data_IF_506396611773
#
_entry.id   IF_506396611773
#
_cell.length_a   1.000
_cell.length_b   1.000
_cell.length_c   1.000
_cell.angle_alpha   90.00
_cell.angle_beta   90.00
_cell.angle_gamma   90.00
#
_symmetry.space_group_name_H-M   'P 1'
#
loop_
_entity.id
_entity.type
_entity.pdbx_description
1 polymer ?
#
# COMPACT_ATOMS: atom_id res chain seq x y z
N UNK A 1 4.71 6.59 23.77
CA UNK A 1 3.94 6.79 24.36
C UNK A 1 2.51 7.92 23.93
N UNK A 2 1.83 7.34 23.61
CA UNK A 2 0.55 8.77 22.98
C UNK A 2 -0.33 8.82 23.28
N UNK A 3 -0.94 10.32 24.69
CA UNK A 3 -2.07 9.72 25.18
C UNK A 3 -3.17 11.07 24.39
N UNK A 4 -4.15 10.22 24.79
CA UNK A 4 -5.43 10.60 23.67
C UNK A 4 -6.14 11.64 24.77
N UNK A 5 -6.80 13.14 25.12
CA UNK A 5 -6.90 13.97 25.72
C UNK A 5 -8.32 14.22 25.55
N UNK A 6 -9.36 14.16 25.59
CA UNK A 6 -10.89 14.64 25.77
C UNK A 6 -10.61 15.69 26.48
N UNK A 7 -10.66 16.92 25.53
CA UNK A 7 -10.34 18.24 26.05
C UNK A 7 -12.23 19.16 26.49
N UNK A 8 -13.16 18.50 25.71
CA UNK A 8 -14.27 18.84 26.90
C UNK A 8 -14.79 18.08 27.63
N UNK A 9 -14.18 16.78 28.20
CA UNK A 9 -14.23 16.70 29.65
C UNK A 9 -12.83 17.17 30.10
N UNK A 10 -12.11 17.06 29.73
CA UNK A 10 -10.94 18.20 30.77
C UNK A 10 -11.18 19.54 30.97
N UNK A 11 -12.42 20.09 30.29
CA UNK A 11 -13.04 21.82 30.44
C UNK A 11 -14.19 21.28 31.67
N UNK A 12 -14.78 20.41 31.48
CA UNK A 12 -15.79 19.76 32.18
C UNK A 12 -15.95 19.68 33.49
N UNK A 13 -14.38 19.13 33.69
CA UNK A 13 -14.06 18.78 35.10
C UNK A 13 -13.01 19.96 35.71
N UNK A 14 -12.51 20.66 35.10
CA UNK A 14 -12.47 22.10 35.29
C UNK A 14 -10.57 22.04 35.74
N UNK A 15 -10.32 20.84 35.05
CA UNK A 15 -8.78 20.73 34.98
C UNK A 15 -7.96 21.67 34.01
N UNK A 16 -8.49 21.98 32.92
CA UNK A 16 -8.13 23.25 31.90
C UNK A 16 -9.03 23.92 31.46
N UNK A 17 -8.61 24.91 31.41
CA UNK A 17 -9.18 25.86 30.71
C UNK A 17 -9.80 26.52 29.08
N UNK A 18 -10.82 26.97 29.41
CA UNK A 18 -11.50 27.22 27.98
C UNK A 18 -10.35 27.48 26.33
N UNK A 19 -9.51 28.50 27.08
CA UNK A 19 -8.48 29.25 26.34
C UNK A 19 -6.87 27.70 26.07
N UNK A 20 -7.00 27.01 26.97
CA UNK A 20 -5.97 26.20 26.74
C UNK A 20 -6.72 25.14 26.36
N UNK A 21 -8.08 24.51 26.24
CA UNK A 21 -8.24 23.84 25.44
C UNK A 21 -8.49 24.37 24.21
N UNK A 22 -8.56 25.34 23.48
CA UNK A 22 -8.94 26.22 22.06
C UNK A 22 -7.20 25.89 21.87
N UNK A 23 -6.17 26.50 22.69
CA UNK A 23 -4.86 26.25 22.44
C UNK A 23 -4.30 24.82 21.88
N UNK A 24 -4.70 23.71 22.61
CA UNK A 24 -4.55 22.45 22.57
C UNK A 24 -5.47 21.73 21.19
N UNK A 25 -5.93 22.07 20.94
CA UNK A 25 -7.41 22.11 19.71
C UNK A 25 -6.98 22.04 18.90
N UNK A 26 -6.25 23.63 18.67
CA UNK A 26 -5.61 24.27 17.49
C UNK A 26 -4.59 23.12 17.04
N UNK A 27 -3.51 22.82 17.65
CA UNK A 27 -2.40 21.78 18.14
C UNK A 27 -2.88 20.55 17.49
N UNK A 28 -3.91 20.35 17.84
CA UNK A 28 -4.42 18.84 17.40
C UNK A 28 -4.99 19.07 15.85
N UNK A 29 -5.73 20.37 15.42
CA UNK A 29 -6.26 20.47 14.24
C UNK A 29 -4.99 20.40 13.04
N UNK A 30 -3.86 20.97 12.94
CA UNK A 30 -3.15 20.62 12.29
C UNK A 30 -2.42 19.29 11.56
N UNK A 31 -2.34 18.65 12.51
CA UNK A 31 -2.59 17.51 11.99
C UNK A 31 -3.41 16.47 11.10
N UNK A 32 -5.01 17.38 11.83
CA UNK A 32 -5.99 16.28 10.66
C UNK A 32 -6.33 17.37 9.23
N UNK A 33 -5.99 18.07 9.20
CA UNK A 33 -6.08 19.21 7.90
C UNK A 33 -5.05 18.09 7.01
N UNK A 34 -3.40 18.06 7.51
CA UNK A 34 -2.83 16.77 6.43
C UNK A 34 -3.90 15.43 6.26
N UNK A 35 -4.84 15.37 7.19
CA UNK A 35 -5.38 13.71 6.99
C UNK A 35 -6.25 13.86 5.74
N UNK A 36 -7.49 15.57 5.43
CA UNK A 36 -7.69 15.41 5.04
C UNK A 36 -7.20 15.40 3.90
N UNK A 37 -6.65 16.03 3.70
CA UNK A 37 -5.80 16.53 2.09
C UNK A 37 -5.31 14.60 1.44
N UNK A 38 -4.70 14.31 2.03
CA UNK A 38 -4.36 12.82 2.08
C UNK A 38 -4.74 12.02 1.76
N UNK A 39 -6.31 12.05 2.11
CA UNK A 39 -7.44 11.47 1.94
C UNK A 39 -8.02 11.32 0.53
N UNK A 40 -8.14 12.97 0.67
CA UNK A 40 -8.91 13.41 -0.91
C UNK A 40 -7.95 12.87 -2.05
N UNK A 41 -6.29 13.02 -2.26
CA UNK A 41 -5.27 12.64 -2.60
C UNK A 41 -5.47 11.19 -3.02
N UNK A 42 -5.72 10.66 -2.15
CA UNK A 42 -5.34 8.69 -2.07
C UNK A 42 -6.50 8.49 -2.95
N UNK A 43 -7.99 8.72 -2.58
CA UNK A 43 -9.15 8.76 -3.44
C UNK A 43 -8.70 9.02 -4.63
N UNK A 44 -8.39 10.42 -5.16
CA UNK A 44 -8.30 10.62 -6.53
C UNK A 44 -6.84 10.03 -7.23
N UNK A 45 -6.44 9.26 -6.24
CA UNK A 45 -4.81 8.66 -7.00
C UNK A 45 -5.54 7.32 -7.61
N UNK A 46 -6.75 6.73 -6.78
CA UNK A 46 -7.10 5.53 -7.37
C UNK A 46 -8.28 5.28 -8.38
N UNK A 47 -9.02 6.50 -8.26
CA UNK A 47 -10.04 6.80 -9.60
C UNK A 47 -8.97 7.02 -10.51
N UNK A 48 -7.90 7.72 -10.89
CA UNK A 48 -7.26 7.70 -12.09
C UNK A 48 -6.60 6.32 -12.23
N UNK A 49 -6.14 5.80 -11.17
CA UNK A 49 -5.40 4.71 -11.39
C UNK A 49 -6.26 3.58 -12.46
N UNK A 50 -7.85 3.66 -11.43
CA UNK A 50 -8.91 2.58 -12.16
C UNK A 50 -9.50 3.26 -13.93
N UNK A 51 -9.59 4.55 -13.37
CA UNK A 51 -9.75 5.20 -14.50
C UNK A 51 -9.29 5.17 -15.86
N UNK A 52 -7.55 4.93 -15.70
CA UNK A 52 -7.02 4.38 -16.77
C UNK A 52 -6.17 3.49 -16.97
N UNK A 53 -6.78 2.40 -16.34
CA UNK A 53 -7.17 1.07 -16.21
C UNK A 53 -8.45 0.86 -17.25
N UNK A 54 -9.10 0.74 -17.14
CA UNK A 54 -10.21 1.01 -18.16
C UNK A 54 -10.55 1.71 -19.15
N UNK A 55 -9.81 2.78 -19.35
CA UNK A 55 -9.39 3.75 -20.91
C UNK A 55 -8.59 3.31 -21.43
N UNK A 56 -7.87 2.34 -21.11
CA UNK A 56 -6.84 1.56 -21.76
C UNK A 56 -6.61 0.22 -21.27
N UNK A 57 -7.35 -0.72 -21.69
CA UNK A 57 -7.37 -1.87 -20.46
C UNK A 57 -6.32 -2.84 -21.59
N UNK A 58 -5.07 -2.09 -20.99
CA UNK A 58 -4.02 -3.28 -21.76
C UNK A 58 -2.99 -3.31 -20.23
N UNK A 59 -1.99 -4.59 -20.64
CA UNK A 59 -0.91 -4.99 -19.07
C UNK A 59 -0.20 -3.37 -19.42
N UNK A 60 0.18 -3.41 -20.48
CA UNK A 60 1.28 -2.23 -20.66
C UNK A 60 0.98 -0.99 -20.01
N UNK A 61 0.06 -0.03 -20.01
CA UNK A 61 -1.11 0.71 -19.32
C UNK A 61 -1.02 0.64 -17.98
N UNK A 62 -1.17 -0.46 -17.49
CA UNK A 62 -1.56 -0.69 -16.17
C UNK A 62 0.19 -0.66 -15.26
N UNK A 63 0.49 -1.38 -16.02
CA UNK A 63 2.67 -1.09 -15.49
C UNK A 63 2.63 0.12 -15.54
N UNK A 64 2.64 1.15 -16.64
CA UNK A 64 2.98 2.18 -16.90
C UNK A 64 2.69 3.48 -15.64
N UNK A 65 0.93 3.13 -15.61
CA UNK A 65 0.39 4.33 -14.21
C UNK A 65 1.10 3.64 -12.78
N UNK A 66 1.36 2.24 -12.92
CA UNK A 66 1.68 1.89 -11.56
C UNK A 66 2.90 1.90 -11.17
N UNK A 67 3.67 2.57 -12.07
CA UNK A 67 5.55 2.70 -12.43
C UNK A 67 5.52 4.35 -12.09
N UNK A 68 4.44 4.80 -12.64
CA UNK A 68 4.46 6.29 -12.04
C UNK A 68 4.27 6.65 -10.78
N UNK A 69 3.14 6.01 -10.29
CA UNK A 69 2.83 6.36 -8.86
C UNK A 69 3.71 5.68 -7.99
N UNK A 70 4.17 4.12 -7.99
CA UNK A 70 5.25 3.80 -7.64
C UNK A 70 6.91 4.85 -7.25
N UNK A 71 7.02 5.37 -8.34
CA UNK A 71 8.07 6.44 -8.35
C UNK A 71 7.97 7.76 -7.29
N UNK A 72 6.77 8.19 -7.68
CA UNK A 72 6.27 9.39 -6.77
C UNK A 72 5.54 9.24 -5.62
N UNK A 73 4.90 7.79 -5.21
CA UNK A 73 5.41 7.49 -3.52
C UNK A 73 6.64 7.38 -3.10
N UNK A 74 7.69 6.55 -3.81
CA UNK A 74 8.95 6.38 -3.54
C UNK A 74 9.51 7.86 -3.01
N UNK A 75 9.23 8.66 -3.85
CA UNK A 75 10.16 9.73 -3.67
C UNK A 75 9.82 10.66 -2.64
N UNK A 76 8.16 10.60 -2.33
CA UNK A 76 7.99 11.13 -1.31
C UNK A 76 8.08 10.75 0.07
N UNK A 77 8.15 9.34 0.35
CA UNK A 77 8.92 8.45 1.15
C UNK A 77 10.36 8.96 1.84
N UNK A 78 10.88 8.52 0.55
CA UNK A 78 12.39 9.16 0.65
C UNK A 78 12.69 11.08 0.99
N UNK A 79 11.96 11.43 0.63
CA UNK A 79 11.94 13.13 0.95
C UNK A 79 11.67 13.16 2.57
N UNK A 80 11.53 12.14 3.77
CA UNK A 80 10.39 11.84 4.70
C UNK A 80 9.55 13.60 5.19
N UNK A 81 8.51 13.56 4.01
CA UNK A 81 7.23 14.43 4.31
C UNK A 81 6.34 13.89 5.17
N UNK A 82 6.43 14.06 6.23
CA UNK A 82 5.31 14.21 7.41
C UNK A 82 3.93 14.34 6.99
N UNK A 83 3.87 15.12 6.41
CA UNK A 83 2.72 15.84 5.54
C UNK A 83 1.78 15.21 4.75
N UNK A 84 2.19 14.29 3.85
CA UNK A 84 2.16 13.23 2.77
C UNK A 84 2.57 12.37 3.27
N UNK A 85 2.39 11.36 4.47
CA UNK A 85 3.08 10.24 4.47
C UNK A 85 2.09 8.92 4.21
N UNK A 86 0.82 9.67 4.45
CA UNK A 86 -0.62 8.43 3.97
C UNK A 86 -0.65 8.62 2.35
N UNK A 87 -0.55 9.60 1.88
CA UNK A 87 -0.81 9.66 0.08
C UNK A 87 0.45 8.89 -0.58
N UNK A 88 1.74 9.31 0.20
CA UNK A 88 2.57 8.65 -0.56
C UNK A 88 2.36 6.68 -0.31
N UNK A 89 2.06 6.13 0.86
CA UNK A 89 1.59 4.91 1.28
C UNK A 89 1.19 4.40 0.19
N UNK A 90 -0.26 5.32 -0.09
CA UNK A 90 -0.79 4.79 -1.16
C UNK A 90 -0.60 4.93 -2.14
N UNK A 91 0.02 6.15 -2.79
CA UNK A 91 0.80 5.89 -4.34
C UNK A 91 1.51 4.76 -4.53
N UNK A 92 2.59 4.30 -3.32
CA UNK A 92 3.18 2.94 -3.28
C UNK A 92 3.07 1.82 -3.52
N UNK A 93 1.75 1.67 -2.49
CA UNK A 93 0.60 0.52 -2.75
C UNK A 93 0.10 0.31 -4.27
N UNK A 94 -0.64 1.49 -4.26
CA UNK A 94 -1.17 1.16 -6.05
C UNK A 94 -0.12 0.87 -6.68
N UNK A 95 0.96 1.61 -7.09
CA UNK A 95 1.71 1.48 -7.82
C UNK A 95 2.69 -0.05 -7.83
N UNK A 96 2.77 -0.42 -6.49
CA UNK A 96 3.26 -1.65 -6.43
C UNK A 96 2.25 -2.53 -7.25
N UNK A 97 0.90 -2.68 -6.49
CA UNK A 97 -0.18 -3.61 -7.19
C UNK A 97 -0.20 -3.39 -9.18
N UNK A 98 -0.05 -2.22 -9.58
CA UNK A 98 -0.54 -2.06 -10.93
C UNK A 98 1.24 -2.81 -11.65
N UNK A 99 2.38 -2.28 -11.26
CA UNK A 99 3.38 -3.37 -11.47
C UNK A 99 3.49 -4.85 -11.71
N UNK A 100 2.86 -5.08 -9.87
CA UNK A 100 3.03 -6.81 -9.66
C UNK A 100 2.17 -7.56 -10.72
N UNK A 101 0.36 -6.75 -10.76
CA UNK A 101 -0.27 -7.48 -11.29
C UNK A 101 -0.22 -7.35 -13.15
N UNK A 102 0.24 -6.35 -13.55
CA UNK A 102 0.85 -6.02 -14.87
C UNK A 102 1.66 -6.82 -15.39
N UNK A 103 3.02 -7.16 -14.54
CA UNK A 103 4.29 -7.85 -14.86
C UNK A 103 4.10 -9.48 -14.93
N UNK A 104 3.23 -9.94 -13.59
CA UNK A 104 3.05 -11.14 -13.67
C UNK A 104 1.69 -11.75 -14.78
N UNK A 105 0.88 -10.69 -15.17
CA UNK A 105 0.16 -10.85 -16.25
C UNK A 105 1.01 -11.40 -17.68
N UNK A 106 2.30 -10.67 -18.06
CA UNK A 106 2.75 -10.77 -18.93
C UNK A 106 3.89 -11.93 -18.98
N UNK A 107 4.16 -12.10 -18.07
CA UNK A 107 5.54 -13.62 -17.67
C UNK A 107 4.78 -14.37 -17.98
N UNK A 108 3.96 -15.13 -18.19
CA UNK A 108 3.01 -16.15 -17.97
C UNK A 108 3.57 -16.59 -16.79
N UNK A 109 3.86 -16.49 -15.54
CA UNK A 109 4.08 -17.30 -14.27
C UNK A 109 5.73 -17.70 -14.19
N UNK A 110 6.60 -16.99 -14.92
CA UNK A 110 8.11 -17.10 -15.31
C UNK A 110 8.73 -17.16 -13.11
N UNK A 111 9.20 -18.21 -12.96
CA UNK A 111 9.97 -18.08 -11.53
C UNK A 111 10.63 -16.74 -11.40
N UNK A 112 11.97 -17.15 -12.48
CA UNK A 112 12.51 -15.81 -11.95
C UNK A 112 12.15 -14.21 -11.77
N UNK A 113 10.96 -13.74 -12.56
CA UNK A 113 10.19 -12.43 -12.73
C UNK A 113 9.50 -12.46 -11.47
N UNK A 114 9.06 -13.36 -10.92
CA UNK A 114 8.01 -13.10 -9.64
C UNK A 114 9.14 -13.44 -8.41
N UNK A 115 9.88 -14.54 -8.33
CA UNK A 115 11.13 -14.05 -7.24
C UNK A 115 11.84 -12.52 -7.23
N UNK A 116 11.98 -12.10 -8.76
CA UNK A 116 12.25 -10.23 -8.80
C UNK A 116 11.36 -9.61 -8.00
N UNK A 117 9.71 -9.42 -8.57
CA UNK A 117 8.64 -9.15 -8.11
C UNK A 117 8.59 -9.17 -6.56
N UNK A 118 8.71 -10.20 -5.79
CA UNK A 118 9.06 -10.60 -4.53
C UNK A 118 10.15 -9.97 -3.60
N UNK A 119 11.16 -10.12 -3.97
CA UNK A 119 12.27 -9.35 -3.62
C UNK A 119 12.13 -7.68 -3.97
N UNK A 120 11.76 -7.33 -4.99
CA UNK A 120 11.34 -5.72 -5.23
C UNK A 120 10.54 -5.12 -4.09
N UNK A 121 9.61 -6.23 -3.93
CA UNK A 121 8.42 -5.73 -3.09
C UNK A 121 9.16 -5.36 -1.13
N UNK A 122 9.59 -6.28 -1.00
CA UNK A 122 10.61 -7.06 -0.20
C UNK A 122 11.75 -5.37 0.40
N UNK A 123 12.50 -5.12 -0.51
CA UNK A 123 12.79 -3.88 -0.83
C UNK A 123 12.45 -2.73 -0.17
N UNK A 124 11.72 -2.60 -1.15
CA UNK A 124 10.63 -1.63 -0.89
C UNK A 124 9.71 -1.62 0.03
N UNK A 125 8.84 -2.42 0.54
CA UNK A 125 8.36 -2.49 2.01
C UNK A 125 9.65 -1.93 3.45
N UNK A 126 11.14 -2.70 3.15
CA UNK A 126 11.98 -2.42 4.20
C UNK A 126 12.17 -0.95 4.13
N UNK A 127 12.04 -0.03 3.00
CA UNK A 127 12.49 1.58 2.81
C UNK A 127 10.63 2.64 3.15
N UNK A 128 10.21 1.48 3.09
CA UNK A 128 8.57 2.41 3.43
C UNK A 128 8.14 2.03 4.34
N UNK A 129 8.72 0.99 5.17
CA UNK A 129 8.10 0.50 6.48
C UNK A 129 6.83 0.64 6.86
N UNK A 130 6.03 -0.55 5.20
CA UNK A 130 4.93 -0.73 4.45
C UNK A 130 4.68 -2.29 5.10
N UNK A 131 3.97 -2.60 6.19
CA UNK A 131 3.23 -4.02 6.30
C UNK A 131 2.52 -5.01 5.25
N UNK A 132 2.12 -3.61 4.48
CA UNK A 132 1.11 -4.18 3.70
C UNK A 132 2.28 -4.38 2.41
N UNK A 133 3.06 -3.78 2.08
CA UNK A 133 4.06 -4.16 0.94
C UNK A 133 4.68 -6.07 1.17
N UNK A 134 5.17 -5.76 2.60
CA UNK A 134 5.63 -6.74 3.05
C UNK A 134 4.73 -8.25 2.82
N UNK A 135 3.24 -8.12 3.03
CA UNK A 135 2.37 -9.33 2.94
C UNK A 135 2.26 -9.49 1.16
N UNK A 136 2.52 -8.45 0.30
CA UNK A 136 2.40 -8.30 -1.22
C UNK A 136 3.66 -9.40 -1.09
N UNK A 137 4.77 -9.15 -1.43
CA UNK A 137 6.12 -9.63 -1.02
C UNK A 137 5.69 -11.37 -0.89
N UNK A 138 5.23 -11.70 0.15
CA UNK A 138 5.31 -12.96 0.62
C UNK A 138 4.01 -14.10 -0.31
N UNK A 139 3.23 -13.00 -0.44
CA UNK A 139 2.18 -13.33 -1.46
C UNK A 139 2.54 -13.59 -2.59
N UNK A 140 3.61 -13.08 -3.47
CA UNK A 140 4.23 -12.88 -4.68
C UNK A 140 4.90 -14.23 -4.43
N UNK A 141 5.96 -14.27 -3.28
CA UNK A 141 6.99 -15.34 -3.38
C UNK A 141 6.33 -16.75 -3.40
N UNK A 142 4.94 -16.69 -3.04
CA UNK A 142 3.62 -17.93 -2.77
C UNK A 142 3.63 -18.27 -3.96
N UNK A 143 3.67 -17.27 -4.84
CA UNK A 143 2.80 -17.36 -6.27
C UNK A 143 3.90 -18.19 -7.02
N UNK A 144 5.56 -17.75 -6.71
CA UNK A 144 6.55 -17.81 -7.66
C UNK A 144 6.72 -19.31 -7.03
N UNK A 145 6.45 -20.04 -5.97
CA UNK A 145 6.57 -21.27 -5.78
C UNK A 145 5.33 -22.30 -5.88
N UNK A 146 4.76 -22.09 -6.92
CA UNK A 146 3.64 -22.20 -7.68
C UNK A 146 2.21 -22.42 -6.92
N UNK A 147 2.69 -21.57 -5.15
CA UNK A 147 0.76 -22.31 -4.64
C UNK A 147 -0.15 -21.04 -5.32
N UNK A 148 -1.52 -22.07 -5.49
CA UNK A 148 -2.32 -21.21 -5.93
C UNK A 148 -3.82 -21.60 -5.34
N UNK A 149 -4.85 -20.57 -5.04
CA UNK A 149 -6.08 -20.94 -4.50
C UNK A 149 -7.12 -20.51 -5.97
N UNK A 150 -8.00 -21.25 -5.99
CA UNK A 150 -8.95 -20.70 -6.86
C UNK A 150 -10.39 -21.15 -5.70
N UNK A 151 -10.96 -20.16 -6.52
CA UNK A 151 -12.84 -20.59 -5.88
C UNK A 151 -13.66 -21.31 -7.62
N UNK A 152 -14.00 -22.15 -7.62
CA UNK A 152 -14.83 -22.66 -8.87
C UNK A 152 -15.95 -23.45 -8.58
N UNK A 153 -17.06 -23.16 -9.19
CA UNK A 153 -18.26 -24.23 -8.92
C UNK A 153 -18.64 -24.71 -7.52
N UNK A 154 -18.47 -23.95 -6.87
CA UNK A 154 -18.71 -23.97 -4.86
C UNK A 154 -17.60 -24.67 -4.36
N UNK A 155 -16.59 -24.51 -4.84
CA UNK A 155 -15.25 -25.55 -4.46
C UNK A 155 -14.17 -24.46 -4.33
N UNK A 156 -13.34 -24.51 -3.04
CA UNK A 156 -12.13 -24.14 -2.98
C UNK A 156 -10.81 -25.11 -2.77
N UNK A 157 -10.06 -24.70 -4.19
CA UNK A 157 -9.27 -25.31 -4.21
C UNK A 157 -8.04 -25.07 -4.00
N UNK A 158 -6.99 -25.45 -3.72
CA UNK A 158 -5.43 -25.36 -3.29
C UNK A 158 -4.83 -26.08 -3.90
N UNK A 159 -3.86 -25.93 -5.18
CA UNK A 159 -2.59 -26.62 -5.26
C UNK A 159 -0.97 -26.01 -5.20
N UNK A 160 -0.30 -26.53 -5.52
CA UNK A 160 1.08 -26.55 -5.44
C UNK A 160 1.70 -27.07 -6.93
N UNK A 161 2.15 -26.26 -8.07
CA UNK A 161 2.20 -26.31 -9.30
C UNK A 161 3.76 -26.99 -9.61
N UNK A 162 4.86 -26.64 -8.28
CA UNK A 162 6.05 -26.76 -8.34
C UNK A 162 6.92 -27.26 -7.27
N UNK A 163 6.48 -28.75 -6.80
CA UNK A 163 6.46 -29.01 -5.56
C UNK A 163 8.26 -29.45 -5.01
N UNK A 164 8.95 -29.78 -6.40
CA UNK A 164 10.37 -29.32 -6.18
C UNK A 164 11.11 -28.67 -5.54
N UNK A 165 10.59 -27.31 -6.21
CA UNK A 165 11.21 -25.96 -6.11
C UNK A 165 10.68 -25.35 -5.11
N UNK A 166 9.27 -26.14 -4.20
CA UNK A 166 8.87 -25.43 -2.85
C UNK A 166 9.76 -26.57 -1.74
N UNK A 167 10.26 -27.47 -1.91
CA UNK A 167 11.29 -28.50 -1.10
C UNK A 167 12.67 -28.18 -0.83
N UNK A 168 13.10 -27.65 -2.58
CA UNK A 168 14.30 -26.86 -2.15
C UNK A 168 14.77 -25.79 -1.55
N UNK A 169 14.10 -24.51 -1.11
CA UNK A 169 13.83 -23.27 -0.14
C UNK A 169 13.73 -23.70 0.96
N UNK A 170 12.59 -24.97 1.79
CA UNK A 170 12.45 -24.98 2.91
C UNK A 170 13.36 -26.13 3.55
#
# INVERSE_FOLDING_TARGET
MKVTLDLTDLVARGEITREEADRLGRLGRQDTGSLGSNILLGFGTVAVALGGGFLFPTAQSVIVIGAILFVVGLALILKRQSKWALFAQICITVGALGILGGVSFLSDGNFYVSVGLAVGLAATAFVAGSGLLIVLALLEFSVALGSGTAYFGGGYFFWAEQPTQTIAVL
#
